data_IF_272290042386
#
_entry.id   IF_272290042386
#
_cell.length_a   1.000
_cell.length_b   1.000
_cell.length_c   1.000
_cell.angle_alpha   90.00
_cell.angle_beta   90.00
_cell.angle_gamma   90.00
#
_symmetry.space_group_name_H-M   'P 1'
#
loop_
_entity.id
_entity.type
_entity.pdbx_description
1 polymer ?
#
# COMPACT_ATOMS: atom_id res chain seq x y z
N UNK A 1 -19.53 -32.24 54.84
CA UNK A 1 -18.91 -33.22 53.84
C UNK A 1 -18.27 -32.28 53.14
N UNK A 2 -16.87 -32.36 53.16
CA UNK A 2 -15.71 -31.39 52.36
C UNK A 2 -16.10 -32.16 50.99
N UNK A 3 -16.40 -31.83 49.51
CA UNK A 3 -16.18 -31.75 48.50
C UNK A 3 -14.83 -31.73 47.71
N UNK A 4 -13.92 -32.46 48.40
CA UNK A 4 -12.93 -32.87 47.49
C UNK A 4 -12.89 -33.21 46.08
N UNK A 5 -12.30 -32.05 45.21
CA UNK A 5 -12.62 -31.91 43.86
C UNK A 5 -10.90 -32.64 43.38
N UNK A 6 -11.63 -34.26 42.91
CA UNK A 6 -9.93 -35.08 42.97
C UNK A 6 -9.77 -34.19 41.40
N UNK A 7 -8.22 -33.24 41.78
CA UNK A 7 -7.58 -32.73 40.61
C UNK A 7 -7.19 -34.12 39.84
N UNK A 8 -7.65 -34.11 38.69
CA UNK A 8 -7.22 -35.11 37.36
C UNK A 8 -5.64 -35.03 37.26
N UNK A 9 -5.11 -36.22 37.61
CA UNK A 9 -3.54 -36.50 37.23
C UNK A 9 -3.17 -35.85 35.86
N UNK A 10 -2.49 -34.60 36.13
CA UNK A 10 -1.72 -34.45 34.46
C UNK A 10 -0.42 -34.77 34.74
N UNK A 11 0.17 -35.75 33.90
CA UNK A 11 -0.06 -35.46 32.26
C UNK A 11 -1.36 -36.51 31.91
N UNK A 12 -2.46 -36.01 31.18
CA UNK A 12 -3.19 -37.30 30.14
C UNK A 12 -2.57 -38.13 28.91
N UNK A 13 -3.09 -39.05 29.25
CA UNK A 13 -2.13 -40.30 27.68
C UNK A 13 -2.49 -39.45 26.78
N UNK A 14 -3.22 -38.55 25.90
CA UNK A 14 -2.76 -37.61 24.85
C UNK A 14 -1.97 -36.68 24.93
N UNK A 15 -1.44 -36.05 26.36
CA UNK A 15 -0.36 -34.70 26.67
C UNK A 15 0.41 -35.74 26.25
N UNK A 16 0.61 -37.05 27.00
CA UNK A 16 1.96 -38.15 26.79
C UNK A 16 2.32 -38.69 25.30
N UNK A 17 1.22 -38.75 24.51
CA UNK A 17 1.43 -39.08 23.02
C UNK A 17 1.80 -37.84 22.07
N UNK A 18 1.19 -36.95 21.99
CA UNK A 18 1.94 -35.55 21.90
C UNK A 18 3.77 -34.91 21.88
N UNK A 19 3.95 -35.48 23.30
CA UNK A 19 4.71 -35.25 23.82
C UNK A 19 5.96 -35.91 23.15
N UNK A 20 5.66 -37.68 22.79
CA UNK A 20 6.62 -38.83 22.13
C UNK A 20 6.51 -38.11 20.79
N UNK A 21 5.72 -37.63 20.37
CA UNK A 21 5.94 -37.35 18.56
C UNK A 21 6.59 -35.91 18.09
N UNK A 22 7.03 -34.97 19.87
CA UNK A 22 7.73 -33.41 19.48
C UNK A 22 8.84 -33.47 20.24
N UNK A 23 9.41 -34.21 21.11
CA UNK A 23 9.93 -34.64 22.22
C UNK A 23 11.08 -35.09 22.38
N UNK A 24 12.30 -34.44 21.53
CA UNK A 24 13.53 -34.97 21.73
C UNK A 24 14.07 -35.14 23.74
N UNK A 25 14.07 -35.85 24.52
CA UNK A 25 14.27 -35.77 25.55
C UNK A 25 15.66 -35.18 25.96
N UNK A 26 15.60 -34.68 27.22
CA UNK A 26 16.75 -34.47 27.68
C UNK A 26 18.26 -34.97 28.01
N UNK A 27 19.07 -34.63 27.62
CA UNK A 27 19.92 -35.47 27.66
C UNK A 27 21.00 -35.46 29.32
N UNK A 28 20.43 -34.46 29.43
CA UNK A 28 21.17 -34.32 30.94
C UNK A 28 20.36 -34.85 32.24
N UNK A 29 21.00 -35.63 33.23
CA UNK A 29 20.45 -36.04 34.49
C UNK A 29 19.98 -35.31 35.68
N UNK A 30 20.64 -33.96 35.41
CA UNK A 30 20.06 -33.16 36.31
C UNK A 30 18.71 -32.38 36.26
N UNK A 31 18.82 -32.34 34.75
CA UNK A 31 17.45 -31.52 33.84
C UNK A 31 16.32 -32.61 34.24
N UNK A 32 17.10 -33.93 34.31
CA UNK A 32 16.14 -35.55 33.97
C UNK A 32 15.43 -35.22 35.27
N UNK A 33 15.64 -34.64 36.66
CA UNK A 33 15.76 -34.89 37.96
C UNK A 33 15.33 -33.71 38.56
N UNK A 34 15.26 -32.93 37.94
CA UNK A 34 14.42 -31.46 38.14
C UNK A 34 12.96 -31.62 37.89
N UNK A 35 12.85 -32.09 36.35
CA UNK A 35 11.96 -32.13 35.86
C UNK A 35 11.02 -33.66 35.08
N UNK A 36 10.97 -34.54 36.47
CA UNK A 36 10.90 -36.10 36.14
C UNK A 36 9.76 -36.05 35.58
N UNK A 37 9.04 -35.58 35.11
CA UNK A 37 7.64 -35.75 34.48
C UNK A 37 7.12 -35.10 33.22
N UNK A 38 7.63 -33.75 32.82
CA UNK A 38 7.40 -32.77 31.91
C UNK A 38 8.69 -32.00 31.56
N UNK A 39 9.09 -31.92 30.61
CA UNK A 39 10.17 -31.14 30.42
C UNK A 39 9.33 -30.16 29.24
N UNK A 40 9.11 -28.59 29.47
CA UNK A 40 9.16 -27.41 29.04
C UNK A 40 9.86 -27.49 27.43
N UNK A 41 9.32 -26.93 26.43
CA UNK A 41 9.88 -27.06 25.09
C UNK A 41 11.29 -26.09 24.72
N UNK A 42 11.14 -24.89 26.11
CA UNK A 42 12.13 -23.94 26.21
C UNK A 42 13.52 -24.74 27.10
N UNK A 43 13.27 -25.82 27.86
CA UNK A 43 13.96 -26.35 28.39
C UNK A 43 14.86 -27.69 27.64
N UNK A 44 14.18 -28.09 26.57
CA UNK A 44 14.55 -29.11 25.62
C UNK A 44 15.52 -28.17 24.49
N UNK A 45 14.50 -26.89 23.64
CA UNK A 45 15.27 -26.14 23.28
C UNK A 45 16.85 -25.87 23.61
N UNK A 46 16.82 -25.69 24.68
CA UNK A 46 17.88 -24.83 25.34
C UNK A 46 19.50 -25.30 25.65
N UNK A 47 18.76 -27.17 25.55
CA UNK A 47 19.63 -28.35 25.32
C UNK A 47 20.50 -28.88 24.16
N UNK A 48 19.85 -28.17 23.28
CA UNK A 48 20.01 -28.92 21.92
C UNK A 48 21.35 -28.06 20.92
N UNK A 49 21.41 -26.77 22.22
CA UNK A 49 22.56 -25.66 21.59
C UNK A 49 23.74 -25.63 22.58
N UNK A 50 24.54 -26.35 22.20
CA UNK A 50 26.34 -26.29 22.86
C UNK A 50 26.51 -25.05 22.98
N UNK A 51 27.00 -24.50 24.02
CA UNK A 51 27.94 -22.78 24.11
C UNK A 51 29.28 -23.40 23.82
N UNK A 52 29.80 -22.39 22.70
CA UNK A 52 30.71 -22.73 22.17
C UNK A 52 31.44 -20.56 21.85
N UNK A 53 32.80 -20.74 22.00
CA UNK A 53 33.18 -19.33 21.98
C UNK A 53 33.10 -18.61 20.31
N UNK A 54 32.73 -20.11 19.37
CA UNK A 54 32.28 -19.68 17.93
C UNK A 54 30.73 -19.00 17.67
N UNK A 55 29.92 -19.87 18.42
CA UNK A 55 28.53 -20.06 18.46
C UNK A 55 27.94 -18.52 19.15
N UNK A 56 28.95 -18.39 19.95
CA UNK A 56 28.66 -16.88 21.35
C UNK A 56 28.97 -16.05 19.97
N UNK A 57 30.51 -15.40 19.48
CA UNK A 57 30.18 -15.11 18.25
C UNK A 57 29.25 -14.27 17.69
N UNK A 58 28.89 -15.87 16.63
CA UNK A 58 28.23 -15.47 15.67
C UNK A 58 26.82 -15.57 16.00
N UNK A 59 26.18 -15.64 17.16
CA UNK A 59 25.33 -15.12 17.56
C UNK A 59 25.38 -13.01 17.93
N UNK A 60 26.46 -12.77 18.68
CA UNK A 60 26.77 -11.51 18.67
C UNK A 60 26.55 -11.09 17.69
N UNK A 61 27.60 -11.46 16.62
CA UNK A 61 27.95 -10.28 15.21
C UNK A 61 26.95 -10.97 14.64
N UNK A 62 26.11 -11.85 13.97
CA UNK A 62 24.65 -12.34 12.94
C UNK A 62 23.80 -11.98 12.70
N UNK A 63 23.41 -12.69 14.49
CA UNK A 63 22.20 -12.76 15.12
C UNK A 63 21.47 -11.34 15.48
N UNK A 64 22.14 -11.11 16.26
CA UNK A 64 22.14 -9.38 16.69
C UNK A 64 22.95 -8.35 16.31
N UNK A 65 24.01 -8.85 15.31
CA UNK A 65 24.30 -7.29 14.65
C UNK A 65 25.07 -6.38 15.78
N UNK A 66 25.27 -6.97 16.95
CA UNK A 66 25.70 -6.23 18.10
C UNK A 66 27.43 -6.11 18.05
N UNK A 67 28.15 -4.60 18.53
CA UNK A 67 29.59 -4.71 18.36
C UNK A 67 29.79 -5.18 19.87
N UNK A 68 31.48 -5.75 19.95
CA UNK A 68 31.57 -6.47 21.43
C UNK A 68 31.50 -5.48 22.15
N UNK A 69 30.99 -4.06 22.50
CA UNK A 69 31.17 -2.35 23.26
C UNK A 69 29.90 -2.84 23.76
N UNK A 70 28.55 -2.96 22.39
CA UNK A 70 27.55 -2.80 22.86
C UNK A 70 27.12 -4.31 23.50
N UNK A 71 27.50 -5.54 23.20
CA UNK A 71 27.41 -6.55 23.87
C UNK A 71 27.92 -6.85 25.18
N UNK A 72 28.76 -5.91 25.51
CA UNK A 72 29.86 -6.14 26.79
C UNK A 72 28.62 -4.69 27.56
N UNK A 73 28.08 -3.72 27.30
CA UNK A 73 27.11 -2.84 27.72
C UNK A 73 25.68 -3.60 28.10
N UNK A 74 25.41 -4.45 27.60
CA UNK A 74 24.56 -5.46 27.41
C UNK A 74 24.17 -6.07 28.37
N UNK A 75 25.18 -7.01 28.64
CA UNK A 75 25.22 -7.91 29.81
C UNK A 75 25.68 -7.17 31.22
N UNK A 76 26.39 -6.29 31.30
CA UNK A 76 26.59 -5.35 32.68
C UNK A 76 28.48 -5.91 32.52
N UNK A 77 28.93 -6.39 31.49
CA UNK A 77 30.04 -6.22 32.11
C UNK A 77 31.40 -6.01 31.14
N UNK A 78 32.73 -6.08 31.39
CA UNK A 78 33.19 -5.30 30.64
C UNK A 78 34.10 -5.95 29.47
N UNK A 79 34.25 -5.36 28.26
CA UNK A 79 34.44 -6.11 27.34
C UNK A 79 35.43 -6.90 26.94
N UNK A 80 36.33 -6.99 27.67
CA UNK A 80 37.45 -8.02 27.71
C UNK A 80 36.79 -9.18 28.14
N UNK A 81 35.89 -9.34 29.33
CA UNK A 81 35.03 -10.66 29.47
C UNK A 81 35.10 -10.92 27.78
N UNK A 82 33.90 -10.49 27.25
CA UNK A 82 33.28 -10.98 25.83
C UNK A 82 34.59 -11.02 25.16
N UNK A 83 35.44 -10.39 24.60
CA UNK A 83 36.91 -11.05 24.09
C UNK A 83 37.25 -11.71 24.34
N UNK A 84 37.49 -12.53 25.69
CA UNK A 84 38.20 -13.77 25.99
C UNK A 84 37.07 -14.97 26.08
N UNK A 85 35.99 -14.80 25.96
CA UNK A 85 35.01 -15.67 25.60
C UNK A 85 34.82 -16.00 24.01
N UNK A 86 35.01 -15.33 23.56
CA UNK A 86 34.96 -15.26 21.65
C UNK A 86 36.28 -16.07 21.48
N UNK A 87 36.97 -15.59 22.50
CA UNK A 87 38.58 -16.81 21.42
C UNK A 87 39.17 -17.76 22.61
N UNK A 88 37.81 -18.13 23.63
CA UNK A 88 37.99 -19.40 23.73
C UNK A 88 38.64 -19.34 25.12
N UNK A 89 39.37 -18.45 25.85
CA UNK A 89 40.32 -18.18 26.70
C UNK A 89 39.55 -18.44 28.47
N UNK A 90 38.58 -18.39 28.47
CA UNK A 90 37.29 -18.28 29.27
C UNK A 90 35.94 -19.04 29.25
N UNK A 91 35.86 -19.73 29.81
CA UNK A 91 34.83 -20.38 29.71
C UNK A 91 33.23 -19.23 29.71
N UNK A 92 32.05 -19.49 28.56
CA UNK A 92 30.95 -18.55 28.74
C UNK A 92 29.99 -19.26 29.96
N UNK A 93 29.72 -18.25 30.62
CA UNK A 93 27.83 -18.42 31.17
C UNK A 93 27.44 -19.04 30.21
N UNK A 94 26.55 -19.89 30.72
CA UNK A 94 25.05 -20.34 30.22
C UNK A 94 24.60 -19.49 29.90
N UNK A 95 23.97 -18.63 31.27
CA UNK A 95 23.04 -17.43 31.31
C UNK A 95 23.47 -16.23 30.03
N UNK A 96 24.64 -16.41 29.77
CA UNK A 96 24.78 -14.94 29.05
C UNK A 96 24.58 -15.62 27.55
N UNK A 97 24.68 -16.45 26.89
CA UNK A 97 24.65 -17.28 25.78
C UNK A 97 22.98 -17.09 25.92
N UNK A 98 22.40 -17.35 26.93
CA UNK A 98 20.62 -18.27 26.59
C UNK A 98 20.19 -16.50 26.77
N UNK A 99 20.55 -15.89 27.73
CA UNK A 99 19.87 -14.59 27.59
C UNK A 99 20.14 -13.77 26.05
N UNK A 100 21.47 -14.06 25.19
CA UNK A 100 21.55 -13.35 23.66
C UNK A 100 20.50 -14.26 22.60
N UNK A 101 20.02 -15.55 23.16
CA UNK A 101 19.12 -16.39 22.39
C UNK A 101 17.86 -15.95 22.57
N UNK A 102 17.40 -15.36 23.51
CA UNK A 102 15.84 -15.07 24.46
C UNK A 102 15.86 -13.88 23.67
N UNK A 103 17.11 -12.91 23.75
CA UNK A 103 16.89 -11.58 23.13
C UNK A 103 16.39 -11.61 21.17
N UNK A 104 17.45 -12.24 21.14
CA UNK A 104 16.93 -12.47 19.51
C UNK A 104 15.77 -13.06 19.39
N UNK A 105 15.11 -14.08 19.74
CA UNK A 105 13.97 -14.68 19.49
C UNK A 105 12.89 -13.82 20.31
N UNK A 106 12.97 -12.91 20.72
CA UNK A 106 12.38 -11.87 21.48
C UNK A 106 11.90 -11.03 20.16
N UNK A 107 10.70 -10.81 20.33
CA UNK A 107 9.56 -10.52 19.04
C UNK A 107 9.80 -8.09 19.42
N UNK A 108 10.08 -8.09 20.67
CA UNK A 108 10.17 -6.63 21.19
C UNK A 108 11.22 -6.13 20.72
N UNK A 109 12.29 -6.89 20.65
CA UNK A 109 13.91 -7.02 20.14
C UNK A 109 14.02 -6.77 18.77
N UNK A 110 13.45 -7.94 18.17
CA UNK A 110 13.35 -7.92 16.57
C UNK A 110 12.33 -6.33 16.10
N UNK A 111 11.68 -5.98 16.68
CA UNK A 111 11.14 -4.79 16.63
C UNK A 111 11.75 -3.20 17.39
N UNK A 112 12.95 -3.78 17.53
CA UNK A 112 13.78 -2.68 18.05
C UNK A 112 14.82 -1.36 17.36
N UNK A 113 14.48 -2.21 16.18
CA UNK A 113 15.33 -1.21 14.71
C UNK A 113 14.77 -0.01 15.03
N UNK A 114 15.51 1.31 14.24
CA UNK A 114 15.44 2.49 14.84
C UNK A 114 13.96 2.86 13.69
N UNK A 115 13.71 1.94 12.38
CA UNK A 115 12.36 2.11 11.85
C UNK A 115 10.85 1.90 12.33
N UNK A 116 11.13 1.50 13.79
CA UNK A 116 10.16 0.61 14.47
C UNK A 116 10.21 0.86 15.69
N UNK A 117 10.80 2.02 15.65
CA UNK A 117 11.13 2.67 16.93
C UNK A 117 9.26 3.35 17.16
N UNK A 118 8.86 2.91 18.40
CA UNK A 118 7.46 3.39 19.06
C UNK A 118 6.16 2.28 18.70
N UNK A 119 7.18 1.19 17.64
CA UNK A 119 6.36 -0.25 17.60
C UNK A 119 6.19 -0.90 18.60
N UNK A 120 5.39 -1.93 19.00
CA UNK A 120 5.25 -3.01 19.12
C UNK A 120 4.27 -3.86 18.83
N UNK A 121 4.28 -5.50 18.84
CA UNK A 121 3.09 -6.13 19.32
C UNK A 121 2.55 -6.31 20.13
N UNK A 122 1.37 -6.15 20.40
CA UNK A 122 0.52 -6.72 22.09
C UNK A 122 -0.05 -7.86 22.24
N UNK A 123 -0.77 -8.43 23.15
CA UNK A 123 -1.06 -9.42 23.92
C UNK A 123 -1.83 -10.26 22.34
N UNK A 124 -2.96 -9.21 22.08
CA UNK A 124 -3.72 -9.22 20.69
C UNK A 124 -3.50 -9.95 19.44
N UNK A 125 -1.92 -9.96 19.74
CA UNK A 125 -0.96 -9.89 18.16
C UNK A 125 -1.17 -8.88 17.11
N UNK A 126 -1.90 -7.67 17.78
CA UNK A 126 -1.66 -6.61 16.72
C UNK A 126 -0.30 -5.80 16.54
N UNK A 127 -0.28 -5.26 15.26
CA UNK A 127 1.39 -4.16 15.25
C UNK A 127 0.70 -2.73 16.02
N UNK A 128 1.11 -1.68 16.73
CA UNK A 128 0.79 -0.55 17.91
C UNK A 128 1.69 -0.30 17.38
N UNK A 129 1.30 1.32 16.84
CA UNK A 129 2.43 2.59 17.62
C UNK A 129 1.90 3.33 18.23
N UNK A 130 1.48 3.92 19.59
CA UNK A 130 0.61 4.98 20.68
C UNK A 130 1.32 6.45 19.85
N UNK A 131 2.30 6.59 19.36
CA UNK A 131 2.81 7.84 19.22
C UNK A 131 3.17 8.34 17.92
N UNK A 132 1.81 7.35 17.11
CA UNK A 132 1.67 7.71 15.80
C UNK A 132 0.62 7.94 16.04
N UNK A 133 -0.49 8.58 17.03
CA UNK A 133 -1.56 8.80 16.52
C UNK A 133 -2.73 7.17 16.94
N UNK A 134 -2.60 6.58 17.52
CA UNK A 134 -2.66 5.04 17.99
C UNK A 134 -3.30 4.18 16.56
N UNK A 135 -2.13 4.12 15.66
CA UNK A 135 -2.30 3.06 14.79
C UNK A 135 -1.93 1.81 15.35
N UNK A 136 -3.17 1.24 14.79
CA UNK A 136 -3.32 -0.40 14.71
C UNK A 136 -3.27 -1.03 14.11
N UNK A 137 -2.58 -2.46 12.96
CA UNK A 137 -2.63 -3.29 12.34
C UNK A 137 -2.97 -4.54 12.88
N UNK A 138 -4.13 -4.82 12.53
CA UNK A 138 -4.08 -6.57 12.15
C UNK A 138 -3.14 -7.66 10.85
N UNK A 139 -3.01 -8.68 10.91
CA UNK A 139 -2.69 -9.13 10.04
C UNK A 139 -3.03 -8.48 8.88
N UNK A 140 -4.72 -9.22 8.52
CA UNK A 140 -5.49 -9.03 7.57
C UNK A 140 -5.24 -7.53 6.70
N UNK A 141 -5.62 -6.61 8.09
CA UNK A 141 -5.10 -4.87 7.45
C UNK A 141 -3.87 -4.60 7.29
N UNK A 142 -2.88 -5.68 6.93
CA UNK A 142 -1.59 -5.41 6.33
C UNK A 142 -1.60 -5.87 4.85
N UNK A 143 -2.15 -6.84 5.00
CA UNK A 143 -2.69 -7.63 3.73
C UNK A 143 -2.85 -7.00 2.87
N UNK A 144 -4.32 -5.94 3.08
CA UNK A 144 -4.88 -5.00 2.53
C UNK A 144 -4.20 -4.11 2.13
N UNK A 145 -3.12 -3.42 2.94
CA UNK A 145 -2.23 -2.78 2.58
C UNK A 145 -1.35 -2.65 0.80
N UNK A 146 -1.47 -4.02 1.05
CA UNK A 146 -0.67 -4.60 -0.52
C UNK A 146 -1.31 -4.20 -2.11
N UNK A 147 -2.66 -4.55 -1.51
CA UNK A 147 -3.69 -4.76 -2.56
C UNK A 147 -4.07 -3.28 -3.15
N UNK A 148 -4.51 -2.36 -1.66
CA UNK A 148 -4.45 -0.33 -1.98
C UNK A 148 -3.86 -0.38 -2.80
N UNK A 149 -2.13 -0.23 -2.28
CA UNK A 149 -1.33 0.34 -3.14
C UNK A 149 -1.36 -0.45 -4.87
N UNK A 150 -1.47 -1.59 -5.25
CA UNK A 150 -2.00 -1.97 -6.73
C UNK A 150 -2.88 -1.32 -7.32
N UNK A 151 -3.64 -1.13 -6.76
CA UNK A 151 -4.97 -0.53 -6.83
C UNK A 151 -4.79 1.13 -7.40
N UNK A 152 -4.25 1.83 -6.52
CA UNK A 152 -4.09 3.22 -6.54
C UNK A 152 -2.81 3.28 -7.81
N UNK A 153 -1.66 2.75 -7.89
CA UNK A 153 -0.67 2.82 -9.22
C UNK A 153 -1.62 2.23 -10.20
N UNK A 154 -2.54 1.65 -10.61
CA UNK A 154 -3.44 1.32 -11.65
C UNK A 154 -4.33 2.41 -11.99
N UNK A 155 -5.03 2.92 -11.31
CA UNK A 155 -5.77 4.04 -11.16
C UNK A 155 -5.01 5.51 -11.34
N UNK A 156 -3.45 5.89 -11.40
CA UNK A 156 -2.80 6.47 -11.67
C UNK A 156 -2.08 6.26 -12.60
N UNK A 157 -1.72 5.46 -13.12
CA UNK A 157 -1.60 4.89 -14.64
C UNK A 157 -2.81 5.16 -15.60
N UNK A 158 -3.85 4.90 -15.45
CA UNK A 158 -5.10 4.99 -16.23
C UNK A 158 -5.36 6.35 -16.12
N UNK A 159 -4.99 6.96 -14.91
CA UNK A 159 -5.57 8.65 -14.53
C UNK A 159 -4.54 9.49 -15.94
N UNK A 160 -3.51 9.35 -15.66
CA UNK A 160 -2.31 9.89 -16.59
C UNK A 160 -2.93 9.57 -18.20
N UNK A 161 -3.25 8.35 -18.72
CA UNK A 161 -3.48 8.04 -20.35
C UNK A 161 -4.73 8.92 -19.96
N UNK A 162 -5.89 8.79 -19.35
CA UNK A 162 -6.81 9.29 -19.60
C UNK A 162 -6.75 11.15 -20.35
N UNK A 163 -6.07 11.16 -19.37
CA UNK A 163 -5.76 12.92 -18.94
C UNK A 163 -4.95 13.16 -20.61
N UNK A 164 -3.94 12.73 -21.15
CA UNK A 164 -2.94 12.68 -22.69
C UNK A 164 -4.37 12.69 -23.51
N UNK A 165 -5.80 11.50 -23.58
CA UNK A 165 -6.26 11.25 -24.45
C UNK A 165 -7.00 12.76 -24.30
N UNK A 166 -8.26 13.12 -23.54
CA UNK A 166 -8.56 14.32 -23.31
C UNK A 166 -7.91 15.78 -23.63
N UNK A 167 -6.35 15.45 -23.68
CA UNK A 167 -5.42 17.01 -24.60
C UNK A 167 -5.50 16.39 -25.66
N UNK A 168 -5.64 15.45 -26.34
CA UNK A 168 -4.93 15.21 -27.44
C UNK A 168 -6.75 15.62 -28.10
N UNK A 169 -7.86 14.91 -27.72
CA UNK A 169 -9.39 15.07 -28.43
C UNK A 169 -9.53 16.67 -28.03
N UNK A 170 -9.10 17.88 -27.35
CA UNK A 170 -9.06 18.80 -27.03
C UNK A 170 -8.37 19.36 -27.96
N UNK A 171 -7.11 19.29 -28.70
CA UNK A 171 -6.25 19.75 -29.19
C UNK A 171 -7.22 19.26 -30.94
N UNK A 172 -7.48 18.03 -31.45
CA UNK A 172 -7.87 17.78 -32.43
C UNK A 172 -9.51 19.04 -32.93
N UNK A 173 -10.45 18.93 -31.53
CA UNK A 173 -11.23 20.04 -31.41
C UNK A 173 -11.25 21.21 -31.93
N UNK A 174 -9.84 21.47 -30.94
CA UNK A 174 -9.78 23.61 -31.50
C UNK A 174 -9.23 23.45 -32.93
N UNK A 175 -8.15 22.16 -33.62
CA UNK A 175 -8.11 22.13 -34.89
C UNK A 175 -8.86 22.24 -35.79
N UNK A 176 -10.28 21.68 -35.58
CA UNK A 176 -11.51 21.86 -36.38
C UNK A 176 -12.34 22.75 -36.55
N UNK A 177 -12.44 23.91 -34.99
CA UNK A 177 -13.20 25.02 -34.98
C UNK A 177 -12.22 26.11 -35.46
N UNK A 178 -11.36 26.45 -36.27
CA UNK A 178 -10.92 27.91 -36.34
C UNK A 178 -11.93 27.96 -37.94
N UNK A 179 -12.69 27.13 -38.63
CA UNK A 179 -13.27 27.36 -39.86
C UNK A 179 -14.56 27.27 -40.14
N UNK A 180 -15.12 26.35 -39.64
CA UNK A 180 -16.61 25.85 -39.59
C UNK A 180 -17.74 26.32 -39.16
N UNK A 181 -17.41 27.41 -37.70
CA UNK A 181 -18.38 28.36 -37.74
C UNK A 181 -18.44 29.69 -38.21
N UNK A 182 -17.31 30.37 -37.96
CA UNK A 182 -17.44 32.05 -38.66
C UNK A 182 -17.60 31.53 -40.35
N UNK A 183 -16.56 30.32 -41.39
CA UNK A 183 -16.71 30.31 -42.64
C UNK A 183 -18.64 30.46 -42.60
N UNK A 184 -19.19 29.65 -42.16
CA UNK A 184 -20.69 29.19 -42.38
C UNK A 184 -21.34 30.08 -42.11
N UNK A 185 -21.25 30.87 -40.69
CA UNK A 185 -21.87 32.81 -40.85
C UNK A 185 -21.70 33.44 -41.29
N UNK A 186 -20.10 33.57 -42.49
CA UNK A 186 -20.53 34.49 -43.63
C UNK A 186 -20.92 33.96 -45.22
N UNK A 187 -20.94 32.67 -44.77
CA UNK A 187 -21.77 31.96 -46.23
C UNK A 187 -22.96 32.89 -45.96
N UNK A 188 -23.72 32.59 -44.71
CA UNK A 188 -25.20 32.90 -44.47
C UNK A 188 -25.33 34.34 -44.63
N UNK A 189 -24.91 34.93 -44.05
CA UNK A 189 -24.61 36.77 -44.25
C UNK A 189 -24.47 36.93 -45.88
N UNK A 190 -23.97 36.69 -46.33
CA UNK A 190 -22.99 36.47 -48.28
C UNK A 190 -24.61 35.89 -48.74
N UNK A 191 -25.28 34.94 -48.36
CA UNK A 191 -26.82 34.91 -49.03
C UNK A 191 -27.54 35.70 -48.71
N UNK A 192 -27.57 35.90 -47.37
CA UNK A 192 -28.91 37.02 -46.55
C UNK A 192 -28.59 38.42 -47.89
N UNK A 193 -27.31 38.77 -48.08
CA UNK A 193 -27.20 39.83 -48.75
C UNK A 193 -27.81 39.78 -50.68
N UNK A 194 -27.43 38.44 -51.20
CA UNK A 194 -27.80 38.30 -52.15
C UNK A 194 -29.49 38.26 -52.36
N UNK A 195 -30.17 37.56 -51.26
CA UNK A 195 -31.73 37.72 -51.06
C UNK A 195 -31.95 38.93 -50.95
N UNK A 196 -31.36 39.35 -50.23
CA UNK A 196 -31.84 41.59 -50.00
C UNK A 196 -31.62 42.10 -51.42
N UNK A 197 -30.51 41.48 -52.37
CA UNK A 197 -30.08 41.97 -53.73
C UNK A 197 -31.82 41.53 -54.77
N UNK A 198 -31.48 40.38 -54.53
CA UNK A 198 -32.83 39.39 -55.42
C UNK A 198 -34.19 40.37 -54.93
N UNK A 199 -34.64 40.39 -53.69
CA UNK A 199 -35.81 40.95 -53.24
C UNK A 199 -35.80 42.38 -54.05
N UNK A 200 -34.75 43.39 -53.90
CA UNK A 200 -34.77 45.29 -54.61
C UNK A 200 -35.24 44.78 -55.94
N UNK A 201 -34.19 43.56 -56.51
CA UNK A 201 -34.51 43.26 -57.85
C UNK A 201 -35.99 43.16 -58.25
N UNK A 202 -36.46 42.61 -57.83
CA UNK A 202 -37.94 42.06 -58.10
C UNK A 202 -38.75 43.28 -57.59
N UNK A 203 -38.43 43.82 -56.39
CA UNK A 203 -39.57 44.66 -56.39
C UNK A 203 -39.31 46.00 -57.31
N UNK A 204 -38.19 46.64 -57.84
CA UNK A 204 -37.84 47.41 -58.81
C UNK A 204 -37.97 46.93 -60.17
N UNK A 205 -38.45 45.60 -60.32
CA UNK A 205 -39.09 44.94 -61.48
C UNK A 205 -40.88 45.41 -61.55
N UNK A 206 -41.22 44.73 -61.00
CA UNK A 206 -42.76 45.27 -60.61
C UNK A 206 -42.73 46.95 -60.22
N UNK A 207 -42.15 48.16 -59.79
CA UNK A 207 -42.61 49.35 -60.30
C UNK A 207 -42.07 49.86 -61.73
N UNK A 208 -41.64 48.67 -62.44
CA UNK A 208 -41.48 49.74 -63.45
C UNK A 208 -42.66 49.26 -64.90
N UNK A 209 -42.89 48.25 -64.71
CA UNK A 209 -43.59 47.41 -65.54
C UNK A 209 -45.29 47.27 -65.53
N UNK A 210 -45.93 48.06 -65.09
CA UNK A 210 -47.52 47.74 -64.98
C UNK A 210 -47.93 49.16 -65.41
N UNK A 211 -47.69 50.17 -64.81
CA UNK A 211 -47.53 51.62 -64.67
C UNK A 211 -47.90 52.23 -66.34
N UNK A 212 -46.71 51.78 -67.22
CA UNK A 212 -47.00 52.66 -68.13
C UNK A 212 -47.77 52.03 -69.59
N UNK A 213 -48.02 50.92 -69.38
CA UNK A 213 -48.90 50.31 -70.59
C UNK A 213 -50.26 50.56 -70.27
N UNK A 214 -50.87 50.50 -69.02
CA UNK A 214 -52.10 51.12 -69.26
C UNK A 214 -52.37 52.75 -69.58
N UNK A 215 -51.62 53.31 -69.78
CA UNK A 215 -51.87 55.11 -70.08
C UNK A 215 -52.00 55.23 -71.64
N UNK A 216 -51.22 54.32 -72.73
CA UNK A 216 -51.21 54.39 -73.62
C UNK A 216 -52.29 53.76 -74.66
N UNK A 217 -53.08 53.18 -73.77
CA UNK A 217 -54.40 52.37 -74.19
C UNK A 217 -55.61 53.27 -74.00
N UNK A 218 -55.76 54.14 -73.02
CA UNK A 218 -57.02 55.27 -72.73
C UNK A 218 -56.48 56.39 -73.90
N UNK A 219 -55.76 56.77 -74.31
CA UNK A 219 -54.97 58.07 -75.03
C UNK A 219 -55.57 57.10 -76.80
N UNK A 220 -55.36 56.37 -76.81
CA UNK A 220 -55.21 55.80 -78.25
C UNK A 220 -57.23 55.36 -78.75
N UNK A 221 -57.81 55.24 -77.46
CA UNK A 221 -59.33 55.03 -77.94
C UNK A 221 -60.27 55.99 -78.29
N UNK A 222 -59.60 57.66 -77.66
CA UNK A 222 -60.45 58.55 -77.52
C UNK A 222 -60.46 59.74 -78.81
N UNK A 223 -59.44 59.39 -79.79
CA UNK A 223 -58.63 59.85 -81.03
C UNK A 223 -59.69 58.80 -82.25
N UNK A 224 -60.01 58.13 -82.13
CA UNK A 224 -60.83 57.58 -82.98
C UNK A 224 -62.23 57.67 -83.08
N UNK A 225 -63.20 58.40 -82.17
CA UNK A 225 -64.56 58.47 -82.06
C UNK A 225 -65.05 60.47 -81.82
N UNK A 226 -64.26 61.10 -83.24
CA UNK A 226 -64.50 62.54 -83.74
C UNK A 226 -64.13 62.59 -84.71
#
# INVERSE_FOLDING_TARGET
MANTKKYRQYPNKKTLYSYSMQAIEPTDSEINKAFPEYHPMWVIQSQSRPVSASRFKYMREYMLNMTVEQCAAYLRIHRTSINRWENGKSTIPFMAFELLRLVYESTSFKLSNQNWQGWFINQAGRLVSPDRGNLSFSPDELSYVRETHKAKAMYESENTQLRKEIERMGLEIAELQPNGSHGLLNELKEIEARLGELSARISNNNVVNISNKSKNVEATLEAKTA
#
